data_IF_706918317757
#
_entry.id   IF_706918317757
#
_cell.length_a   1.000
_cell.length_b   1.000
_cell.length_c   1.000
_cell.angle_alpha   90.00
_cell.angle_beta   90.00
_cell.angle_gamma   90.00
#
_symmetry.space_group_name_H-M   'P 1'
#
loop_
_entity.id
_entity.type
_entity.pdbx_description
1 polymer ?
#
# COMPACT_ATOMS: atom_id res chain seq x y z
N UNK A 1 5.68 27.07 -6.59
CA UNK A 1 5.75 25.79 -6.47
C UNK A 1 5.94 25.45 -8.06
N UNK A 2 7.20 24.31 -8.58
CA UNK A 2 7.70 23.96 -9.83
C UNK A 2 6.37 22.93 -10.22
N UNK A 3 5.81 23.17 -11.50
CA UNK A 3 4.89 21.86 -11.82
C UNK A 3 5.30 21.06 -11.32
N UNK A 4 6.60 20.27 -11.63
CA UNK A 4 6.87 18.28 -11.24
C UNK A 4 6.31 18.31 -9.62
N UNK A 5 7.18 19.67 -8.81
CA UNK A 5 7.03 19.70 -7.57
C UNK A 5 5.25 19.51 -7.00
N UNK A 6 4.21 20.01 -8.10
CA UNK A 6 3.18 20.00 -7.67
C UNK A 6 2.40 18.69 -7.78
N UNK A 7 3.01 17.89 -9.08
CA UNK A 7 2.53 16.52 -9.60
C UNK A 7 2.91 15.69 -8.33
N UNK A 8 4.69 15.50 -7.66
CA UNK A 8 4.92 15.15 -6.66
C UNK A 8 3.96 14.81 -5.42
N UNK A 9 3.76 15.78 -5.15
CA UNK A 9 2.85 16.54 -3.81
C UNK A 9 1.75 15.48 -4.16
N UNK A 10 0.62 15.77 -5.08
CA UNK A 10 -0.66 15.32 -5.53
C UNK A 10 -0.41 13.57 -5.59
N UNK A 11 0.42 13.16 -6.14
CA UNK A 11 0.81 11.59 -6.11
C UNK A 11 1.41 10.86 -4.74
N UNK A 12 2.09 11.79 -3.96
CA UNK A 12 2.46 11.69 -2.86
C UNK A 12 0.88 11.86 -2.01
N UNK A 13 0.06 12.63 -1.88
CA UNK A 13 -1.48 12.99 -1.01
C UNK A 13 -2.12 11.16 -1.27
N UNK A 14 -1.85 11.03 -2.69
CA UNK A 14 -2.87 9.77 -3.08
C UNK A 14 -2.02 8.75 -2.81
N UNK A 15 -1.08 8.34 -2.57
CA UNK A 15 -0.23 7.67 -1.93
C UNK A 15 -0.59 7.28 -0.75
N UNK A 16 -0.74 8.26 0.05
CA UNK A 16 -1.56 8.33 1.63
C UNK A 16 -2.81 7.96 1.63
N UNK A 17 -3.62 8.65 0.69
CA UNK A 17 -4.67 7.82 0.81
C UNK A 17 -4.85 6.47 0.17
N UNK A 18 -4.42 5.73 -0.13
CA UNK A 18 -4.30 4.01 -0.55
C UNK A 18 -3.33 3.43 0.77
N UNK A 19 -2.71 4.24 1.47
CA UNK A 19 -2.46 3.51 2.45
C UNK A 19 -3.25 3.48 3.77
N UNK A 20 -4.35 4.94 4.14
CA UNK A 20 -5.45 5.10 4.67
C UNK A 20 -6.41 3.87 4.26
N UNK A 21 -6.51 3.22 3.19
CA UNK A 21 -7.87 2.36 2.70
C UNK A 21 -7.48 1.15 3.48
N UNK A 22 -6.06 0.73 3.50
CA UNK A 22 -5.80 -0.34 3.32
C UNK A 22 -5.66 -0.51 5.35
N UNK A 23 -5.03 0.38 5.81
CA UNK A 23 -4.48 0.78 7.06
C UNK A 23 -5.89 1.09 8.14
N UNK A 24 -7.01 1.49 7.74
CA UNK A 24 -7.97 2.14 8.10
C UNK A 24 -8.78 0.67 8.38
N UNK A 25 -9.24 0.05 6.92
CA UNK A 25 -9.99 -1.27 7.13
C UNK A 25 -9.51 -2.36 7.64
N UNK A 26 -7.95 -2.17 7.86
CA UNK A 26 -7.22 -3.16 8.68
C UNK A 26 -7.70 -2.74 10.24
N UNK A 27 -7.42 -1.86 10.71
CA UNK A 27 -7.80 -1.12 12.26
C UNK A 27 -9.31 -1.92 12.49
N UNK A 28 -10.20 -1.18 11.78
CA UNK A 28 -11.69 -1.53 12.17
C UNK A 28 -12.47 -3.12 12.04
N UNK A 29 -11.18 -3.86 10.89
CA UNK A 29 -11.84 -5.25 10.75
C UNK A 29 -10.94 -6.18 11.44
N UNK A 30 -9.58 -5.73 12.27
CA UNK A 30 -8.50 -6.83 12.44
C UNK A 30 -9.38 -8.06 13.73
N UNK A 31 -10.27 -7.56 14.50
CA UNK A 31 -11.25 -8.63 15.53
C UNK A 31 -12.31 -8.99 14.72
N UNK A 32 -12.62 -8.87 13.26
CA UNK A 32 -14.01 -9.65 12.63
C UNK A 32 -13.40 -10.58 12.49
N UNK A 33 -14.88 -11.40 12.03
CA UNK A 33 -14.97 -13.10 11.54
C UNK A 33 -14.80 -12.92 10.31
N UNK A 34 -16.12 -12.23 9.71
CA UNK A 34 -16.82 -11.93 8.43
C UNK A 34 -16.19 -10.67 8.00
N UNK A 35 -17.09 -10.45 7.06
CA UNK A 35 -17.24 -8.80 6.85
C UNK A 35 -16.23 -7.64 5.75
N UNK A 36 -14.95 -8.65 5.72
CA UNK A 36 -13.99 -8.03 5.20
C UNK A 36 -13.82 -6.96 3.87
N UNK A 37 -13.28 -5.92 4.08
CA UNK A 37 -13.82 -5.12 3.15
C UNK A 37 -12.22 -4.96 2.08
N UNK A 38 -12.19 -6.70 1.46
CA UNK A 38 -11.27 -6.98 0.56
C UNK A 38 -11.56 -5.85 -0.81
N UNK A 39 -12.36 -5.19 -0.81
CA UNK A 39 -11.94 -4.47 -2.23
C UNK A 39 -11.11 -3.09 -1.54
N UNK A 40 -11.66 -2.21 -1.00
CA UNK A 40 -11.06 -1.77 -0.18
C UNK A 40 -9.30 -1.49 -0.42
N UNK A 41 -9.06 -2.85 0.52
CA UNK A 41 -7.97 -2.94 0.67
C UNK A 41 -7.26 -3.32 -0.48
N UNK A 42 -7.73 -4.08 -1.41
CA UNK A 42 -6.90 -4.40 -3.12
C UNK A 42 -6.54 -2.85 -3.80
N UNK A 43 -8.08 -2.27 -3.67
CA UNK A 43 -7.60 -0.92 -4.32
C UNK A 43 -6.18 0.36 -3.72
N UNK A 44 -6.54 -0.14 -2.50
CA UNK A 44 -5.24 1.24 -1.04
C UNK A 44 -3.69 -0.01 -1.99
N UNK A 45 -3.92 -1.10 -1.93
CA UNK A 45 -2.97 -2.11 -2.44
C UNK A 45 -2.85 -1.35 -3.55
N UNK A 46 -3.41 -1.78 -4.81
CA UNK A 46 -2.76 -1.26 -6.29
C UNK A 46 -2.35 0.48 -6.28
N UNK A 47 -3.09 1.19 -5.23
CA UNK A 47 -2.60 2.63 -5.31
C UNK A 47 -1.35 2.83 -5.01
N UNK A 48 -0.62 2.31 -3.69
CA UNK A 48 0.33 1.99 -2.81
C UNK A 48 1.44 1.60 -4.30
N UNK A 49 1.51 0.79 -4.71
CA UNK A 49 2.52 -0.01 -5.65
C UNK A 49 2.46 1.33 -7.09
N UNK A 50 0.91 1.60 -7.35
CA UNK A 50 1.66 2.21 -8.41
C UNK A 50 1.99 3.94 -8.21
N UNK A 51 1.30 4.55 -7.37
CA UNK A 51 1.76 5.72 -6.79
C UNK A 51 3.34 5.49 -6.09
N UNK A 52 3.54 4.49 -5.10
CA UNK A 52 5.30 4.54 -5.25
C UNK A 52 6.06 4.24 -5.88
N UNK A 53 5.79 3.92 -7.11
CA UNK A 53 6.64 3.65 -8.45
C UNK A 53 6.58 5.21 -8.83
N UNK A 54 5.61 5.53 -9.40
CA UNK A 54 5.53 6.97 -9.47
C UNK A 54 6.38 8.23 -8.46
N UNK A 55 6.48 7.93 -7.27
CA UNK A 55 6.88 9.26 -6.60
C UNK A 55 8.78 8.33 -6.69
N UNK A 56 9.26 7.49 -7.44
CA UNK A 56 10.49 7.19 -7.49
C UNK A 56 11.27 8.16 -8.93
N UNK A 57 9.92 7.91 -9.73
CA UNK A 57 10.37 8.37 -10.92
C UNK A 57 10.14 9.64 -11.01
N UNK A 58 9.23 10.28 -10.29
CA UNK A 58 9.26 11.67 -10.18
C UNK A 58 10.38 12.45 -9.22
N UNK A 59 10.56 12.05 -7.91
CA UNK A 59 12.12 11.73 -7.73
C UNK A 59 13.11 11.85 -8.64
N UNK A 60 13.40 10.93 -9.67
CA UNK A 60 14.61 10.81 -10.19
C UNK A 60 14.72 11.82 -11.55
N UNK A 61 13.46 12.17 -12.12
CA UNK A 61 13.37 13.13 -12.77
C UNK A 61 13.41 14.80 -12.31
N UNK A 62 13.70 14.79 -11.24
CA UNK A 62 13.39 16.60 -10.35
C UNK A 62 15.25 15.85 -9.92
N UNK A 63 16.04 15.13 -10.32
CA UNK A 63 17.34 15.25 -9.80
C UNK A 63 17.40 14.89 -8.20
N UNK A 64 16.52 14.36 -7.43
CA UNK A 64 16.17 14.26 -6.53
C UNK A 64 17.18 13.03 -5.79
N UNK A 65 17.92 12.84 -4.76
CA UNK A 65 18.20 11.56 -3.81
C UNK A 65 17.03 10.47 -3.91
N UNK A 66 17.88 9.40 -4.54
CA UNK A 66 16.69 8.16 -4.29
C UNK A 66 17.64 6.95 -3.66
N UNK A 67 17.26 6.82 -2.16
CA UNK A 67 17.73 5.53 -2.01
C UNK A 67 17.11 4.11 -2.32
N UNK A 68 17.85 3.73 -3.49
CA UNK A 68 17.42 2.52 -4.11
C UNK A 68 17.53 0.93 -3.18
N UNK A 69 17.98 0.95 -2.06
CA UNK A 69 17.77 0.09 -0.74
C UNK A 69 16.59 0.18 -0.09
N UNK A 70 16.16 1.44 0.03
CA UNK A 70 15.25 1.45 0.80
C UNK A 70 13.96 1.48 -0.05
N UNK A 71 13.82 1.77 -1.56
CA UNK A 71 12.98 1.33 -2.13
C UNK A 71 12.60 0.20 -2.42
N UNK A 72 13.55 -0.84 -2.99
CA UNK A 72 13.30 -2.06 -3.03
C UNK A 72 12.81 -3.04 -1.89
N UNK A 73 13.22 -2.48 -0.55
CA UNK A 73 12.80 -3.35 0.20
C UNK A 73 10.89 -2.66 0.72
N UNK A 74 10.91 -1.58 0.29
CA UNK A 74 9.34 -0.92 0.27
C UNK A 74 8.67 -1.47 -0.58
N UNK A 75 9.11 -1.97 -1.90
CA UNK A 75 8.56 -2.38 -2.77
C UNK A 75 8.09 -3.65 -2.72
N UNK A 76 8.73 -4.36 -2.35
CA UNK A 76 8.86 -6.23 -2.09
C UNK A 76 7.57 -5.79 -1.02
N UNK A 77 7.58 -5.19 0.34
CA UNK A 77 6.70 -5.49 1.29
C UNK A 77 5.44 -5.02 0.63
N UNK A 78 5.53 -3.53 -0.25
CA UNK A 78 4.29 -3.52 -0.92
C UNK A 78 3.78 -4.59 -2.32
N UNK A 79 4.42 -5.68 -2.87
CA UNK A 79 4.14 -6.38 -3.54
C UNK A 79 3.30 -7.05 -2.69
N UNK A 80 3.78 -7.64 -1.58
CA UNK A 80 3.32 -9.02 -0.44
C UNK A 80 2.23 -8.33 -0.62
N UNK A 81 1.83 -7.35 0.16
CA UNK A 81 0.55 -6.47 0.42
C UNK A 81 -0.36 -6.71 -0.58
N UNK A 82 0.31 -6.29 -1.95
CA UNK A 82 -0.95 -6.75 -3.06
C UNK A 82 -0.91 -7.84 -3.37
N UNK A 83 -0.32 -8.64 -3.33
CA UNK A 83 -0.45 -10.15 -3.58
C UNK A 83 -1.78 -10.71 -2.48
N UNK A 84 -1.37 -10.41 -0.91
CA UNK A 84 -2.62 -10.96 -0.20
C UNK A 84 -3.78 -10.36 -0.25
N UNK A 85 -3.72 -9.02 -0.43
CA UNK A 85 -5.13 -8.07 -1.24
C UNK A 85 -5.94 -8.89 -1.92
N UNK A 86 -5.10 -9.53 -3.26
CA UNK A 86 -5.98 -10.03 -4.24
C UNK A 86 -6.34 -11.81 -4.04
N UNK A 87 -5.07 -12.45 -2.92
CA UNK A 87 -5.74 -13.36 -2.25
C UNK A 87 -6.85 -13.13 -1.58
N UNK A 88 -7.08 -12.33 -0.51
CA UNK A 88 -8.16 -11.97 0.36
C UNK A 88 -9.85 -11.64 -0.53
N UNK A 89 -9.07 -10.86 -1.78
CA UNK A 89 -10.42 -10.48 -2.62
C UNK A 89 -10.91 -12.03 -3.45
N UNK A 90 -10.15 -13.17 -3.89
CA UNK A 90 -10.60 -13.63 -4.44
C UNK A 90 -11.32 -14.95 -3.64
N UNK A 91 -10.58 -14.58 -2.53
CA UNK A 91 -11.01 -15.68 -1.20
C UNK A 91 -12.58 -15.24 -1.07
N UNK A 92 -12.99 -14.38 -0.46
CA UNK A 92 -13.98 -13.65 -0.54
C UNK A 92 -15.05 -13.74 -1.38
N UNK A 93 -14.60 -13.66 -2.52
CA UNK A 93 -15.61 -14.18 -4.01
C UNK A 93 -15.65 -15.47 -3.92
N UNK A 94 -14.93 -16.56 -3.37
CA UNK A 94 -14.98 -17.97 -4.11
C UNK A 94 -15.76 -18.41 -2.07
N UNK A 95 -16.16 -17.84 -1.64
CA UNK A 95 -16.72 -18.38 -0.27
C UNK A 95 -15.51 -18.75 0.66
N UNK A 96 -13.83 -18.67 0.54
CA UNK A 96 -13.17 -18.89 1.24
C UNK A 96 -12.75 -18.14 2.17
N UNK A 97 -11.07 -19.14 3.15
CA UNK A 97 -10.92 -17.88 4.50
C UNK A 97 -10.31 -16.85 3.99
N UNK A 98 -10.59 -16.17 4.62
CA UNK A 98 -10.08 -14.40 4.22
C UNK A 98 -9.50 -14.02 4.92
N UNK A 99 -9.66 -14.31 6.34
CA UNK A 99 -9.25 -13.17 7.31
C UNK A 99 -7.29 -13.67 7.44
N UNK A 100 -6.77 -14.56 6.89
CA UNK A 100 -5.34 -14.36 6.96
C UNK A 100 -4.80 -13.86 5.95
N UNK A 101 -5.34 -13.93 5.05
CA UNK A 101 -5.00 -12.79 3.85
C UNK A 101 -5.23 -11.46 3.94
N UNK A 102 -6.22 -10.78 4.51
CA UNK A 102 -6.56 -10.35 5.32
C UNK A 102 -5.30 -9.26 6.00
N UNK A 103 -5.58 -10.23 7.53
CA UNK A 103 -3.60 -9.87 8.23
C UNK A 103 -2.79 -9.48 7.17
N UNK A 104 -2.72 -10.22 6.89
CA UNK A 104 -1.39 -10.19 5.88
C UNK A 104 -0.91 -8.90 5.14
N UNK A 105 -2.07 -8.53 4.51
CA UNK A 105 -2.27 -7.44 3.74
C UNK A 105 -1.95 -6.23 4.65
N UNK A 106 -2.96 -6.19 5.81
CA UNK A 106 -3.02 -5.36 6.80
C UNK A 106 -1.52 -5.22 7.61
N UNK A 107 -1.59 -5.94 8.32
CA UNK A 107 -0.04 -5.93 9.03
C UNK A 107 0.93 -5.40 8.45
N UNK A 108 1.08 -6.24 7.35
CA UNK A 108 2.68 -5.83 6.06
C UNK A 108 2.34 -4.43 6.12
N UNK A 109 1.50 -3.80 5.57
CA UNK A 109 1.28 -2.66 5.44
C UNK A 109 1.79 -1.43 6.63
N UNK A 110 1.47 -1.47 7.45
CA UNK A 110 2.02 -1.09 8.82
C UNK A 110 3.17 -1.32 8.94
N UNK A 111 4.03 -2.54 8.56
CA UNK A 111 5.21 -2.70 8.84
C UNK A 111 6.03 -1.77 7.42
N UNK A 112 5.09 -1.82 6.26
CA UNK A 112 5.51 -0.69 5.57
C UNK A 112 5.90 0.47 5.61
N UNK A 113 5.33 1.51 6.68
CA UNK A 113 4.99 2.88 6.91
C UNK A 113 6.17 2.82 8.23
N UNK A 114 6.14 1.78 8.96
CA UNK A 114 7.32 1.83 10.33
C UNK A 114 8.71 1.86 9.07
N UNK A 115 9.09 1.19 8.60
CA UNK A 115 10.20 1.50 7.01
C UNK A 115 10.39 2.26 6.61
N UNK A 116 9.25 2.69 6.13
CA UNK A 116 9.40 4.28 5.46
C UNK A 116 9.30 5.84 6.70
N UNK A 117 9.21 5.59 7.51
CA UNK A 117 9.09 6.55 8.76
C UNK A 117 10.62 6.42 9.40
N UNK A 118 10.97 5.12 10.25
CA UNK A 118 11.84 4.97 10.72
C UNK A 118 13.52 4.65 10.37
N UNK A 119 13.65 4.46 8.72
CA UNK A 119 14.92 3.69 8.23
C UNK A 119 15.07 4.28 7.01
#
# INVERSE_FOLDING_TARGET
>A
MESLDLVRHLVLAVHFLGLAAIVGAFFVQMRANDGFATGVVLTGAITQVVTGLALVGLRQAGDLEVDNVKIAVKLGIAVIVLVAAIIAHVQKRRGGKVKPAFHTAGGLAIVNVLVAVLW
#
